data_IF_104568675286
#
_entry.id   IF_104568675286
#
_cell.length_a   1.000
_cell.length_b   1.000
_cell.length_c   1.000
_cell.angle_alpha   90.00
_cell.angle_beta   90.00
_cell.angle_gamma   90.00
#
_symmetry.space_group_name_H-M   'P 1'
#
loop_
_entity.id
_entity.type
_entity.pdbx_description
1 polymer ?
#
# COMPACT_ATOMS: atom_id res chain seq x y z
N UNK A 1 0.10 -5.21 15.31
CA UNK A 1 -0.52 -4.31 13.97
C UNK A 1 -1.74 -4.80 14.24
N UNK A 2 -2.58 -4.09 15.05
CA UNK A 2 -4.34 -4.59 15.11
C UNK A 2 -4.76 -4.27 13.48
N UNK A 3 -5.36 -5.39 13.13
CA UNK A 3 -5.56 -5.38 11.49
C UNK A 3 -7.08 -4.77 11.53
N UNK A 4 -7.49 -4.23 12.48
CA UNK A 4 -8.95 -3.14 12.72
C UNK A 4 -8.42 -1.93 12.38
N UNK A 5 -7.11 -1.29 12.79
CA UNK A 5 -7.22 -0.07 11.82
C UNK A 5 -6.92 0.14 10.65
N UNK A 6 -8.19 0.89 10.18
CA UNK A 6 -8.11 1.54 8.76
C UNK A 6 -7.76 2.58 8.26
N UNK A 7 -6.83 3.15 7.68
CA UNK A 7 -5.93 4.14 7.08
C UNK A 7 -6.70 4.57 6.34
N UNK A 8 -8.02 5.18 6.02
CA UNK A 8 -8.41 5.47 5.22
C UNK A 8 -8.33 6.43 4.14
N UNK A 9 -6.98 7.14 4.66
CA UNK A 9 -6.20 8.07 3.83
C UNK A 9 -5.31 7.14 2.81
N UNK A 10 -5.51 5.63 3.07
CA UNK A 10 -4.13 4.65 1.96
C UNK A 10 -5.50 3.77 1.62
N UNK A 11 -5.60 3.88 0.37
CA UNK A 11 -6.30 3.16 -0.52
C UNK A 11 -6.11 1.98 -0.82
N UNK A 12 -6.29 0.46 -0.47
CA UNK A 12 -5.67 -0.61 -1.15
C UNK A 12 -6.12 -2.12 -1.25
N UNK A 13 -6.47 -1.97 -2.82
CA UNK A 13 -7.15 -2.84 -3.26
C UNK A 13 -6.22 -4.69 -3.53
N UNK A 14 -4.91 -4.59 -2.79
CA UNK A 14 -3.99 -5.73 -3.36
C UNK A 14 -4.27 -6.42 -2.34
N UNK A 15 -5.40 -7.47 -2.22
CA UNK A 15 -5.81 -8.59 -1.72
C UNK A 15 -4.62 -9.51 -1.01
N UNK A 16 -3.44 -9.70 -1.78
CA UNK A 16 -2.28 -10.19 -1.01
C UNK A 16 -1.40 -9.14 -0.26
N UNK A 17 -1.72 -7.94 -0.15
CA UNK A 17 -0.83 -7.27 0.92
C UNK A 17 -1.01 -7.36 2.20
N UNK A 18 -0.08 -7.95 3.15
CA UNK A 18 0.60 -8.24 4.09
C UNK A 18 -0.33 -7.37 5.50
N UNK A 19 -0.54 -6.12 5.01
CA UNK A 19 -1.43 -4.97 5.42
C UNK A 19 -2.33 -4.54 5.01
N UNK A 20 -3.02 -5.58 4.09
CA UNK A 20 -4.39 -4.90 3.51
C UNK A 20 -5.72 -5.39 4.83
N UNK A 21 -6.53 -4.35 5.17
CA UNK A 21 -7.53 -4.90 6.01
C UNK A 21 -8.71 -5.75 5.31
N UNK A 22 -8.84 -6.41 6.01
CA UNK A 22 -8.92 -7.26 5.37
C UNK A 22 -11.28 -7.11 4.97
N UNK A 23 -11.43 -6.39 5.92
CA UNK A 23 -13.02 -5.83 5.74
C UNK A 23 -13.04 -5.13 4.36
N UNK A 24 -12.34 -4.41 4.20
CA UNK A 24 -12.44 -2.79 3.03
C UNK A 24 -11.31 -2.71 2.48
N UNK A 25 -10.85 -1.87 1.25
CA UNK A 25 -9.82 -2.19 0.11
C UNK A 25 -8.96 -0.29 0.97
N UNK A 26 -8.68 -1.04 2.32
CA UNK A 26 -7.67 0.27 3.08
C UNK A 26 -6.51 -0.58 3.41
N UNK A 27 -4.85 0.03 3.22
CA UNK A 27 -4.36 -0.16 3.88
C UNK A 27 -4.29 -0.19 6.19
N UNK A 28 -3.45 -0.87 6.59
CA UNK A 28 -3.88 -0.81 8.23
C UNK A 28 -2.24 0.31 8.36
N UNK A 29 -1.25 0.36 7.18
CA UNK A 29 -0.62 1.09 7.45
C UNK A 29 -0.51 2.50 7.90
N UNK A 30 -0.27 3.07 8.86
CA UNK A 30 -0.73 4.19 9.29
C UNK A 30 0.16 5.43 7.70
N UNK A 31 1.39 5.31 7.01
CA UNK A 31 2.06 5.25 6.62
C UNK A 31 2.87 4.74 5.26
N UNK A 32 2.58 4.73 4.02
CA UNK A 32 3.54 3.93 2.72
C UNK A 32 4.38 4.71 2.11
N UNK A 33 5.46 4.17 1.86
CA UNK A 33 6.66 4.87 1.06
C UNK A 33 6.10 4.20 -0.62
N UNK A 34 5.86 5.31 -1.23
CA UNK A 34 6.29 5.16 -2.66
C UNK A 34 7.52 5.40 -3.01
N UNK A 35 7.85 4.16 -4.23
CA UNK A 35 9.64 4.65 -4.66
C UNK A 35 9.10 4.50 -6.54
N UNK A 36 10.05 4.46 -6.89
CA UNK A 36 10.26 4.19 -8.00
C UNK A 36 11.10 3.52 -8.80
N UNK A 37 11.22 2.79 -9.75
CA UNK A 37 12.45 2.16 -10.24
C UNK A 37 13.09 3.01 -11.25
N UNK A 38 12.42 4.19 -11.70
CA UNK A 38 13.20 5.45 -12.57
C UNK A 38 13.63 6.34 -11.78
N UNK A 39 14.22 7.05 -12.29
CA UNK A 39 15.08 8.51 -11.45
C UNK A 39 14.00 9.75 -11.79
N UNK A 40 13.04 9.47 -12.86
CA UNK A 40 12.12 10.39 -13.23
C UNK A 40 10.77 9.66 -13.42
N UNK A 41 10.25 9.54 -12.61
CA UNK A 41 8.98 8.66 -13.00
C UNK A 41 7.71 9.49 -13.82
N UNK A 42 7.50 9.10 -15.01
CA UNK A 42 6.17 9.89 -15.72
C UNK A 42 5.01 8.85 -15.92
N UNK A 43 5.39 7.69 -15.43
CA UNK A 43 4.13 6.61 -15.58
C UNK A 43 3.89 5.91 -13.92
N UNK A 44 2.51 5.63 -13.89
CA UNK A 44 2.26 5.25 -13.09
C UNK A 44 2.89 3.84 -12.49
N UNK A 45 3.41 3.16 -13.56
CA UNK A 45 3.47 1.38 -13.56
C UNK A 45 5.30 1.75 -12.97
N UNK A 46 5.65 2.78 -13.36
CA UNK A 46 7.13 3.09 -12.83
C UNK A 46 7.11 3.40 -11.08
N UNK A 47 6.46 3.76 -10.63
CA UNK A 47 5.75 3.73 -9.26
C UNK A 47 5.43 2.72 -8.32
N UNK A 48 5.92 2.26 -7.54
CA UNK A 48 5.62 1.47 -6.44
C UNK A 48 5.38 1.89 -5.46
N UNK A 49 4.65 0.79 -4.47
CA UNK A 49 4.65 0.79 -3.36
C UNK A 49 5.56 0.13 -2.51
N UNK A 50 7.21 0.94 -1.78
CA UNK A 50 7.65 -0.20 -1.27
C UNK A 50 7.34 -0.89 0.18
N UNK A 51 6.56 -0.38 1.04
CA UNK A 51 5.91 -0.83 1.64
C UNK A 51 5.18 -2.04 1.53
N UNK A 52 4.85 -2.18 0.55
CA UNK A 52 4.24 -3.47 -0.39
C UNK A 52 4.94 -4.36 0.40
N UNK A 53 4.28 -5.74 1.50
CA UNK A 53 4.29 -6.66 2.02
C UNK A 53 3.57 -7.80 1.68
N UNK A 54 4.04 -9.23 0.77
CA UNK A 54 2.99 -10.10 0.59
C UNK A 54 2.60 -10.94 1.72
N UNK A 55 1.62 -11.14 1.77
CA UNK A 55 0.75 -11.72 2.94
C UNK A 55 0.91 -13.30 2.90
#
# INVERSE_FOLDING_TARGET
MDKTNYNHSIKCTVRECAHHAQGDDYCALSQIMVGSSEPNPTDIKSTDCESFERA
#
